data_IF_692376089034
#
_entry.id   IF_692376089034
#
_cell.length_a   1.000
_cell.length_b   1.000
_cell.length_c   1.000
_cell.angle_alpha   90.00
_cell.angle_beta   90.00
_cell.angle_gamma   90.00
#
_symmetry.space_group_name_H-M   'P 1'
#
loop_
_entity.id
_entity.type
_entity.pdbx_description
1 polymer ?
#
# COMPACT_ATOMS: atom_id res chain seq x y z
N UNK A 1 30.98 -44.50 35.78
CA UNK A 1 30.71 -44.61 34.28
C UNK A 1 29.76 -43.67 33.96
N UNK A 2 30.04 -41.92 33.66
CA UNK A 2 29.71 -40.70 33.00
C UNK A 2 28.14 -41.25 32.18
N UNK A 3 26.58 -40.31 32.56
CA UNK A 3 26.91 -39.39 31.82
C UNK A 3 25.29 -38.85 31.95
N UNK A 4 25.43 -37.40 32.39
CA UNK A 4 24.14 -36.30 32.18
C UNK A 4 22.56 -36.69 31.57
N UNK A 5 21.86 -35.74 32.12
CA UNK A 5 21.79 -34.38 32.29
C UNK A 5 20.41 -34.10 33.49
N UNK A 6 20.54 -33.49 34.02
CA UNK A 6 19.59 -32.17 34.64
C UNK A 6 19.67 -31.31 33.52
N UNK A 7 17.83 -31.31 33.41
CA UNK A 7 17.38 -30.15 33.27
C UNK A 7 16.21 -30.33 32.10
N UNK A 8 15.29 -30.99 32.73
CA UNK A 8 14.05 -30.80 32.36
C UNK A 8 12.68 -30.29 33.01
N UNK A 9 12.63 -30.15 34.45
CA UNK A 9 12.00 -30.21 35.24
C UNK A 9 11.98 -28.09 35.82
N UNK A 10 13.47 -27.94 35.57
CA UNK A 10 12.97 -26.18 36.15
C UNK A 10 12.63 -25.49 34.55
N UNK A 11 12.35 -25.95 33.11
CA UNK A 11 11.62 -25.44 31.89
C UNK A 11 10.15 -25.22 32.59
N UNK A 12 9.75 -26.57 33.28
CA UNK A 12 8.03 -26.69 33.05
C UNK A 12 7.78 -25.64 34.08
N UNK A 13 8.51 -25.03 34.95
CA UNK A 13 8.06 -23.70 35.89
C UNK A 13 8.43 -22.37 35.01
N UNK A 14 9.17 -22.08 34.50
CA UNK A 14 9.44 -21.37 33.60
C UNK A 14 7.72 -21.15 32.74
N UNK A 15 7.03 -21.99 32.20
CA UNK A 15 5.88 -21.67 31.49
C UNK A 15 4.91 -22.02 32.46
N UNK A 16 4.61 -21.88 33.39
CA UNK A 16 3.77 -21.68 34.60
C UNK A 16 3.82 -19.92 35.27
N UNK A 17 4.96 -19.48 34.75
CA UNK A 17 5.25 -18.21 35.46
C UNK A 17 4.70 -16.96 34.85
N UNK A 18 4.06 -17.51 33.03
CA UNK A 18 3.37 -16.29 32.41
C UNK A 18 2.31 -16.15 33.26
N UNK A 19 2.25 -15.63 33.86
CA UNK A 19 0.92 -15.01 34.44
C UNK A 19 1.36 -13.27 33.68
N UNK A 20 -0.04 -12.82 33.06
CA UNK A 20 0.38 -11.23 32.32
C UNK A 20 1.23 -10.67 31.51
N UNK A 21 1.11 -11.53 30.41
CA UNK A 21 1.58 -10.41 29.23
C UNK A 21 0.55 -10.04 28.05
N UNK A 22 -0.09 -8.73 27.80
CA UNK A 22 -0.87 -9.40 26.22
C UNK A 22 -0.15 -9.71 25.32
N UNK A 23 -0.64 -10.61 24.52
CA UNK A 23 0.18 -10.88 23.34
C UNK A 23 0.33 -9.83 22.22
N UNK A 24 1.59 -10.48 22.00
CA UNK A 24 1.93 -9.38 20.96
C UNK A 24 1.27 -9.10 20.13
N UNK A 25 1.05 -8.08 19.28
CA UNK A 25 0.15 -7.88 18.43
C UNK A 25 0.54 -8.79 17.31
N UNK A 26 -0.43 -10.13 17.05
CA UNK A 26 -0.46 -10.48 15.84
C UNK A 26 -0.15 -10.04 14.30
N UNK A 27 0.60 -10.13 13.79
CA UNK A 27 0.61 -9.60 12.25
C UNK A 27 0.98 -8.34 12.18
N UNK A 28 2.57 -7.82 12.35
CA UNK A 28 2.83 -6.55 11.64
C UNK A 28 1.96 -6.90 9.60
N UNK A 29 0.59 -6.39 9.88
CA UNK A 29 0.01 -6.29 8.75
C UNK A 29 1.03 -4.97 8.12
N UNK A 30 1.31 -5.19 7.05
CA UNK A 30 2.29 -4.18 6.30
C UNK A 30 1.31 -2.49 5.98
N UNK A 31 1.59 -2.03 7.27
CA UNK A 31 1.21 -0.48 7.53
C UNK A 31 2.43 0.16 6.48
N UNK A 32 2.26 0.66 5.33
CA UNK A 32 2.69 1.86 5.01
C UNK A 32 3.00 2.67 5.59
N UNK A 33 3.52 2.90 6.76
CA UNK A 33 3.73 3.78 7.99
C UNK A 33 4.62 4.38 7.47
N UNK A 34 4.44 5.59 5.98
CA UNK A 34 5.44 6.42 6.15
C UNK A 34 5.29 7.53 6.82
N UNK A 35 5.79 7.76 8.01
CA UNK A 35 5.80 8.85 8.74
C UNK A 35 5.85 10.17 8.15
N UNK A 36 5.93 10.52 7.16
CA UNK A 36 5.36 11.56 6.07
C UNK A 36 4.11 12.68 6.54
N UNK A 37 4.52 14.04 6.21
CA UNK A 37 3.28 14.83 6.20
C UNK A 37 3.07 14.20 4.69
N UNK A 38 1.63 14.00 4.67
CA UNK A 38 0.51 13.90 3.84
C UNK A 38 0.71 15.01 2.65
N UNK A 39 1.22 14.69 1.70
CA UNK A 39 1.48 15.71 0.41
C UNK A 39 0.12 16.01 -0.48
N UNK A 40 -0.93 14.66 -0.18
CA UNK A 40 -1.83 15.19 -1.12
C UNK A 40 -3.00 13.93 -0.37
N UNK A 41 -4.02 14.45 -0.74
CA UNK A 41 -5.02 13.44 -0.41
C UNK A 41 -5.92 12.87 -1.70
N UNK A 42 -6.43 11.37 -1.46
CA UNK A 42 -7.00 11.12 -3.05
C UNK A 42 -8.52 10.87 -1.88
N UNK A 43 -9.59 11.31 -2.98
CA UNK A 43 -11.04 10.92 -2.33
C UNK A 43 -11.78 10.74 -3.50
N UNK A 44 -11.74 8.67 -3.45
CA UNK A 44 -12.97 8.56 -4.20
C UNK A 44 -14.46 8.67 -3.77
N UNK A 45 -15.48 7.78 -4.23
CA UNK A 45 -16.37 7.67 -3.70
C UNK A 45 -16.56 6.78 -2.48
N UNK A 46 -15.98 5.77 -2.38
CA UNK A 46 -16.18 5.13 -1.42
C UNK A 46 -14.59 4.48 -0.95
N UNK A 47 -13.36 5.80 -0.76
CA UNK A 47 -12.25 5.19 -0.31
C UNK A 47 -11.56 6.56 -0.07
N UNK A 48 -10.56 6.93 0.66
CA UNK A 48 -10.03 7.83 0.99
C UNK A 48 -8.61 7.74 1.08
N UNK A 49 -7.74 7.76 0.40
CA UNK A 49 -6.02 7.51 0.42
C UNK A 49 -5.09 8.85 0.77
N UNK A 50 -4.49 9.15 1.97
CA UNK A 50 -3.67 10.04 2.39
C UNK A 50 -2.41 10.19 1.54
N UNK A 51 -1.81 10.63 0.64
CA UNK A 51 -0.86 10.30 -0.30
C UNK A 51 0.35 10.60 0.58
N UNK A 52 1.28 9.90 0.90
CA UNK A 52 2.63 10.05 2.02
C UNK A 52 3.63 9.83 0.95
N UNK A 53 3.76 9.35 -0.03
CA UNK A 53 4.91 9.03 -1.44
C UNK A 53 4.55 10.12 -2.27
N UNK A 54 5.83 10.66 -2.91
CA UNK A 54 6.15 11.70 -4.20
C UNK A 54 5.35 10.91 -5.47
N UNK A 55 5.32 9.25 -5.52
CA UNK A 55 4.90 8.29 -6.63
C UNK A 55 4.03 7.76 -6.07
N UNK A 56 2.50 7.53 -6.86
CA UNK A 56 1.74 6.91 -6.37
C UNK A 56 0.92 5.92 -7.56
N UNK A 57 0.84 5.00 -7.34
CA UNK A 57 0.14 3.75 -8.80
C UNK A 57 -0.96 3.12 -8.10
N UNK A 58 -2.24 3.64 -9.18
CA UNK A 58 -3.61 3.12 -8.78
C UNK A 58 -3.87 2.01 -10.07
N UNK A 59 -4.28 1.03 -9.38
CA UNK A 59 -4.86 0.08 -10.36
C UNK A 59 -5.65 -1.24 -9.92
N UNK A 60 -5.09 -2.13 -10.13
CA UNK A 60 -5.72 -3.40 -9.47
C UNK A 60 -5.22 -4.14 -9.34
N UNK A 61 -5.34 -4.51 -7.92
CA UNK A 61 -4.09 -5.65 -7.19
C UNK A 61 -4.24 -7.15 -7.45
N UNK A 62 -3.06 -7.82 -8.06
CA UNK A 62 -2.90 -9.03 -8.66
C UNK A 62 -2.06 -9.76 -7.67
N UNK A 63 -2.15 -11.58 -8.22
CA UNK A 63 -0.96 -12.14 -7.44
C UNK A 63 0.28 -11.50 -7.79
N UNK A 64 0.51 -10.67 -8.99
CA UNK A 64 1.64 -10.22 -9.70
C UNK A 64 2.45 -8.94 -9.30
N UNK A 65 1.37 -8.56 -8.66
CA UNK A 65 2.20 -6.58 -8.57
C UNK A 65 1.01 -5.94 -7.60
N UNK A 66 1.41 -5.49 -6.80
CA UNK A 66 0.84 -4.60 -5.58
C UNK A 66 0.57 -3.04 -6.09
N UNK A 67 -0.65 -2.43 -5.54
CA UNK A 67 -0.64 -0.81 -5.74
C UNK A 67 -1.00 -0.37 -4.44
N UNK A 68 -0.93 0.84 -4.90
CA UNK A 68 -0.82 1.91 -3.85
C UNK A 68 -2.84 1.77 -3.38
N UNK A 69 -3.44 2.49 -4.18
CA UNK A 69 -4.78 2.22 -4.56
C UNK A 69 -5.35 1.29 -5.38
N UNK A 70 -6.23 0.12 -5.27
CA UNK A 70 -6.95 -0.96 -5.15
C UNK A 70 -8.36 -0.33 -5.70
N UNK A 71 -8.45 -0.29 -7.05
CA UNK A 71 -9.61 -0.27 -7.65
C UNK A 71 -10.72 -1.13 -8.11
N UNK A 72 -10.09 -2.45 -7.26
CA UNK A 72 -11.13 -3.64 -7.10
C UNK A 72 -10.68 -4.46 -8.27
N UNK A 73 -10.98 -5.55 -8.38
CA UNK A 73 -11.63 -7.14 -9.58
C UNK A 73 -11.36 -6.62 -11.00
N UNK A 74 -11.97 -5.27 -11.01
CA UNK A 74 -12.54 -5.37 -12.78
C UNK A 74 -11.63 -5.31 -14.15
N UNK A 75 -11.57 -6.39 -15.20
CA UNK A 75 -10.35 -6.52 -15.69
C UNK A 75 -10.07 -5.27 -17.23
N UNK A 76 -11.03 -3.98 -16.62
CA UNK A 76 -11.13 -3.42 -17.26
C UNK A 76 -10.55 -2.31 -17.01
N UNK A 77 -9.63 -2.34 -15.42
CA UNK A 77 -8.58 -1.96 -14.67
C UNK A 77 -7.51 -2.72 -15.07
N UNK A 78 -6.29 -1.60 -15.40
CA UNK A 78 -4.76 -2.58 -15.25
C UNK A 78 -4.09 -2.40 -13.74
N UNK A 79 -3.52 -3.10 -13.72
CA UNK A 79 -2.49 -3.70 -12.96
C UNK A 79 -1.90 -2.20 -12.35
N UNK A 80 -1.01 -1.75 -13.32
CA UNK A 80 -0.60 -0.27 -13.44
C UNK A 80 -1.51 0.83 -13.94
N UNK A 81 -2.53 0.99 -13.59
CA UNK A 81 -3.63 1.59 -14.79
C UNK A 81 -3.46 3.33 -14.83
N UNK A 82 -3.17 4.04 -13.65
CA UNK A 82 -2.79 5.36 -13.60
C UNK A 82 -1.75 5.53 -12.78
N UNK A 83 -0.89 6.44 -12.74
CA UNK A 83 0.43 6.58 -11.92
C UNK A 83 -0.16 7.82 -11.77
N UNK A 84 0.14 8.93 -10.48
CA UNK A 84 0.69 9.95 -10.18
C UNK A 84 1.92 9.95 -9.48
N UNK A 85 2.61 11.21 -10.04
CA UNK A 85 3.47 11.79 -8.98
C UNK A 85 3.74 13.20 -8.77
N UNK A 86 4.41 13.82 -7.68
CA UNK A 86 4.73 14.77 -7.21
C UNK A 86 5.92 15.94 -7.97
N UNK A 87 6.27 16.34 -8.72
CA UNK A 87 7.73 16.92 -8.74
C UNK A 87 7.27 18.69 -8.72
N UNK A 88 7.58 19.16 -7.49
CA UNK A 88 7.53 20.64 -7.18
C UNK A 88 7.64 21.49 -7.72
N UNK A 89 6.44 22.42 -7.95
CA UNK A 89 5.64 22.73 -7.28
C UNK A 89 4.15 21.78 -7.63
N UNK A 90 4.31 20.76 -8.83
CA UNK A 90 2.87 20.41 -9.14
C UNK A 90 2.52 18.96 -8.99
N UNK A 91 1.57 18.00 -9.47
CA UNK A 91 1.27 16.91 -10.14
C UNK A 91 0.84 16.74 -10.80
N UNK A 92 1.52 15.71 -11.30
CA UNK A 92 1.36 14.88 -12.80
C UNK A 92 0.44 13.75 -12.62
N UNK A 93 0.04 13.13 -13.72
CA UNK A 93 -0.59 11.63 -14.05
C UNK A 93 -0.19 11.13 -15.25
N UNK A 94 -0.15 9.61 -15.45
CA UNK A 94 0.46 9.07 -16.23
C UNK A 94 -0.44 7.80 -16.71
N UNK A 95 -1.35 7.88 -17.56
CA UNK A 95 -2.25 6.63 -17.98
C UNK A 95 -1.24 5.72 -18.79
N UNK A 96 -1.31 4.39 -17.69
CA UNK A 96 -0.50 3.17 -18.93
C UNK A 96 -1.79 2.35 -18.79
N UNK A 97 -3.19 2.64 -18.60
CA UNK A 97 -3.87 1.28 -18.97
C UNK A 97 -4.66 1.30 -20.36
N UNK A 98 -4.51 0.55 -20.18
CA UNK A 98 -5.18 -0.34 -21.90
C UNK A 98 -6.38 0.31 -22.64
N UNK A 99 -7.47 0.75 -21.58
CA UNK A 99 -8.68 1.27 -21.82
C UNK A 99 -8.32 2.94 -21.55
N UNK A 100 -7.45 3.42 -21.44
CA UNK A 100 -7.05 4.88 -21.25
C UNK A 100 -8.37 5.73 -19.69
N UNK A 101 -8.08 6.38 -19.48
CA UNK A 101 -9.04 7.04 -17.99
C UNK A 101 -9.11 8.66 -18.67
N UNK A 102 -10.71 8.50 -18.12
CA UNK A 102 -10.78 10.16 -18.62
C UNK A 102 -10.54 11.25 -17.31
N UNK A 103 -10.37 12.52 -17.51
CA UNK A 103 -9.86 13.37 -16.66
C UNK A 103 -10.57 14.69 -17.08
N UNK A 104 -11.60 14.92 -15.93
CA UNK A 104 -12.04 16.23 -16.27
C UNK A 104 -13.33 16.34 -17.67
N UNK A 105 -13.46 14.85 -18.02
CA UNK A 105 -14.02 14.71 -19.50
C UNK A 105 -13.74 14.57 -20.62
N UNK A 106 -11.74 15.07 -20.28
CA UNK A 106 -10.91 14.45 -21.52
C UNK A 106 -10.49 13.00 -21.31
N UNK A 107 -10.92 12.42 -22.36
CA UNK A 107 -9.93 11.26 -22.95
C UNK A 107 -8.53 11.10 -22.70
N UNK A 108 -7.71 10.41 -21.61
CA UNK A 108 -6.69 10.16 -21.85
C UNK A 108 -6.16 9.02 -21.98
N UNK A 109 -4.97 8.40 -23.50
CA UNK A 109 -4.97 7.50 -23.69
C UNK A 109 -3.30 6.72 -23.25
N UNK A 110 -3.35 5.50 -23.48
CA UNK A 110 -1.88 4.98 -22.75
C UNK A 110 -0.57 5.32 -23.82
N UNK A 111 0.19 5.98 -23.01
CA UNK A 111 0.91 6.49 -23.59
C UNK A 111 1.02 8.19 -24.34
N UNK A 112 -0.56 8.65 -23.58
CA UNK A 112 -0.01 10.36 -24.06
C UNK A 112 1.08 10.86 -22.85
N UNK A 113 1.50 12.35 -22.97
CA UNK A 113 2.49 12.57 -21.92
C UNK A 113 1.52 12.97 -20.78
N UNK A 114 2.06 13.06 -19.70
CA UNK A 114 2.25 13.54 -18.58
C UNK A 114 0.94 14.58 -18.36
N UNK A 115 -0.03 14.22 -17.78
CA UNK A 115 -1.05 15.04 -17.50
C UNK A 115 -0.75 16.15 -16.39
N UNK A 116 -0.30 17.52 -16.38
CA UNK A 116 -0.41 18.17 -15.34
C UNK A 116 -1.74 18.62 -14.46
N UNK A 117 -1.97 18.12 -13.14
CA UNK A 117 -3.24 17.81 -12.56
C UNK A 117 -3.04 19.62 -11.89
N UNK A 118 -4.78 19.76 -12.01
CA UNK A 118 -5.01 21.30 -11.26
C UNK A 118 -4.30 21.03 -10.03
N UNK A 119 -4.19 22.40 -9.81
CA UNK A 119 -4.12 22.57 -8.06
C UNK A 119 -5.70 23.10 -7.90
N UNK A 120 -6.23 22.41 -6.82
CA UNK A 120 -7.68 22.77 -6.30
C UNK A 120 -7.72 23.26 -4.90
#
# INVERSE_FOLDING_TARGET
MSAHSRTQESDAWALLALKSAPASPSKVQWSPENKGIPIARLEGREFEYMVRQKRITIGRNSSRGEVDVNMGHSSFISRRHIEIFFEHPHFYMVCNGKNGVFVDGVFQRKGAPSLQLPKT
#
